data_IF_664435779051
#
_entry.id   IF_664435779051
#
_cell.length_a   1.000
_cell.length_b   1.000
_cell.length_c   1.000
_cell.angle_alpha   90.00
_cell.angle_beta   90.00
_cell.angle_gamma   90.00
#
_symmetry.space_group_name_H-M   'P 1'
#
loop_
_entity.id
_entity.type
_entity.pdbx_description
1 polymer ?
#
# COMPACT_ATOMS: atom_id res chain seq x y z
N UNK A 1 25.35 -6.18 -2.74
CA UNK A 1 24.70 -5.67 -3.80
C UNK A 1 23.69 -6.72 -4.65
N UNK A 2 22.34 -5.94 -4.36
CA UNK A 2 21.42 -6.82 -4.78
C UNK A 2 20.80 -7.30 -5.80
N UNK A 3 21.17 -8.19 -6.94
CA UNK A 3 20.74 -8.17 -8.37
C UNK A 3 19.43 -8.11 -8.49
N UNK A 4 18.68 -7.18 -9.74
CA UNK A 4 17.64 -7.26 -10.39
C UNK A 4 16.23 -8.00 -9.67
N UNK A 5 16.10 -9.24 -9.87
CA UNK A 5 15.45 -10.17 -8.99
C UNK A 5 14.79 -10.07 -7.86
N UNK A 6 16.10 -10.12 -6.88
CA UNK A 6 16.10 -9.71 -5.71
C UNK A 6 15.21 -8.02 -5.27
N UNK A 7 15.86 -7.18 -6.11
CA UNK A 7 15.00 -5.81 -5.94
C UNK A 7 13.31 -6.18 -6.50
N UNK A 8 12.90 -7.09 -7.32
CA UNK A 8 12.16 -6.92 -8.26
C UNK A 8 11.02 -7.82 -7.40
N UNK A 9 11.19 -8.71 -6.13
CA UNK A 9 10.76 -9.21 -5.27
C UNK A 9 10.45 -8.45 -3.93
N UNK A 10 11.64 -7.63 -3.60
CA UNK A 10 11.60 -6.48 -2.76
C UNK A 10 10.43 -5.91 -3.49
N UNK A 11 10.54 -4.80 -4.41
CA UNK A 11 9.27 -3.99 -4.51
C UNK A 11 7.76 -4.71 -4.43
N UNK A 12 8.04 -6.08 -4.55
CA UNK A 12 6.74 -6.99 -5.10
C UNK A 12 6.23 -7.32 -3.56
N UNK A 13 6.78 -7.85 -2.61
CA UNK A 13 6.52 -7.81 -1.64
C UNK A 13 5.70 -6.50 -0.77
N UNK A 14 6.62 -5.33 -0.94
CA UNK A 14 6.15 -4.03 -0.33
C UNK A 14 5.11 -3.69 -1.34
N UNK A 15 4.53 -3.65 -2.52
CA UNK A 15 3.54 -3.67 -3.29
C UNK A 15 2.02 -4.33 -2.47
N UNK A 16 2.32 -5.72 -2.35
CA UNK A 16 1.54 -6.30 -1.36
C UNK A 16 1.09 -6.33 0.22
N UNK A 17 2.23 -5.42 0.75
CA UNK A 17 1.92 -5.03 1.57
C UNK A 17 1.09 -3.58 2.04
N UNK A 18 1.28 -2.92 0.82
CA UNK A 18 0.60 -1.47 0.72
C UNK A 18 -0.40 -1.74 0.38
N UNK A 19 -1.10 -2.87 -0.28
CA UNK A 19 -2.07 -3.28 -0.60
C UNK A 19 -3.14 -3.68 0.90
N UNK A 20 -2.41 -4.55 1.01
CA UNK A 20 -3.27 -5.35 2.58
C UNK A 20 -3.19 -3.96 3.45
N UNK A 21 -2.55 -3.44 3.58
CA UNK A 21 -2.97 -2.13 4.93
C UNK A 21 -4.04 -1.18 4.21
N UNK A 22 -3.86 -0.78 2.94
CA UNK A 22 -4.96 -0.34 2.30
C UNK A 22 -6.31 -0.52 2.75
N UNK A 23 -6.51 -2.05 2.29
CA UNK A 23 -7.65 -2.70 2.83
C UNK A 23 -8.05 -2.64 4.68
N UNK A 24 -6.96 -3.27 4.94
CA UNK A 24 -7.04 -3.24 6.86
C UNK A 24 -7.46 -1.79 6.96
N UNK A 25 -7.39 -0.54 6.86
CA UNK A 25 -7.54 0.44 7.36
C UNK A 25 -9.00 1.26 6.57
N UNK A 26 -9.20 1.12 5.22
CA UNK A 26 -10.83 0.87 4.71
C UNK A 26 -11.58 -0.17 5.38
N UNK A 27 -11.13 -1.61 6.05
CA UNK A 27 -12.10 -2.06 6.69
C UNK A 27 -12.48 -1.78 8.26
N UNK A 28 -11.40 -1.00 8.91
CA UNK A 28 -11.63 -0.51 10.31
C UNK A 28 -12.37 0.29 9.92
N UNK A 29 -12.09 1.40 9.00
CA UNK A 29 -12.85 2.88 9.19
C UNK A 29 -14.54 2.54 8.68
N UNK A 30 -15.17 1.58 8.11
CA UNK A 30 -15.75 1.00 8.11
C UNK A 30 -16.73 0.36 9.63
N UNK A 31 -15.70 -0.01 10.28
CA UNK A 31 -16.29 -0.62 11.69
C UNK A 31 -16.15 0.11 12.49
N UNK A 32 -15.60 1.63 12.61
CA UNK A 32 -15.36 2.61 13.86
C UNK A 32 -16.94 3.44 13.87
N UNK A 33 -17.48 2.94 14.38
CA UNK A 33 -18.87 4.28 14.90
C UNK A 33 -18.61 5.46 15.89
N UNK A 34 -17.70 5.50 16.30
CA UNK A 34 -17.65 6.05 17.86
C UNK A 34 -16.48 7.03 17.93
N UNK A 35 -15.46 7.34 16.47
CA UNK A 35 -15.29 8.38 16.63
C UNK A 35 -14.77 8.62 15.10
N UNK A 36 -15.40 9.68 14.75
CA UNK A 36 -15.12 10.31 13.08
C UNK A 36 -13.99 10.77 12.71
N UNK A 37 -13.16 11.07 13.80
CA UNK A 37 -11.55 11.48 13.87
C UNK A 37 -10.86 10.49 13.27
N UNK A 38 -10.85 9.35 13.72
CA UNK A 38 -10.07 8.16 13.72
C UNK A 38 -10.70 7.51 12.05
N UNK A 39 -11.84 7.70 12.08
CA UNK A 39 -12.55 6.97 10.68
C UNK A 39 -11.57 7.78 9.14
N UNK A 40 -11.15 9.21 9.45
CA UNK A 40 -11.11 10.32 8.75
C UNK A 40 -9.35 9.40 8.67
N UNK A 41 -8.74 9.18 9.88
CA UNK A 41 -7.68 9.12 9.72
C UNK A 41 -7.49 7.83 8.67
N UNK A 42 -8.01 6.80 9.06
CA UNK A 42 -7.69 5.47 8.69
C UNK A 42 -8.23 5.52 6.89
N UNK A 43 -8.78 6.44 6.33
CA UNK A 43 -8.99 6.66 5.06
C UNK A 43 -7.56 7.28 4.62
N UNK A 44 -7.31 8.52 5.05
CA UNK A 44 -6.19 9.05 4.80
C UNK A 44 -4.82 8.18 4.73
N UNK A 45 -4.66 7.23 5.56
CA UNK A 45 -3.77 5.89 5.64
C UNK A 45 -4.12 5.25 4.62
N UNK A 46 -5.57 4.65 4.39
CA UNK A 46 -5.45 3.56 2.88
C UNK A 46 -5.43 4.69 1.68
N UNK A 47 -5.28 6.07 1.61
CA UNK A 47 -4.93 7.04 0.13
C UNK A 47 -2.98 6.63 0.00
N UNK A 48 -3.05 6.75 1.14
CA UNK A 48 -1.34 6.95 1.40
C UNK A 48 -0.78 5.52 0.94
N UNK A 49 -1.16 4.20 1.48
CA UNK A 49 -0.63 3.13 0.83
C UNK A 49 -1.02 3.40 -0.59
N UNK A 50 -2.14 3.82 -1.02
CA UNK A 50 -2.79 3.54 -2.95
C UNK A 50 -1.89 4.55 -3.47
N UNK A 51 -1.51 5.56 -2.83
CA UNK A 51 -0.23 6.66 -3.86
C UNK A 51 0.95 5.53 -3.79
N UNK A 52 1.40 5.03 -2.91
CA UNK A 52 2.94 4.40 -2.67
C UNK A 52 2.69 2.90 -3.46
N UNK A 53 1.40 2.38 -3.65
CA UNK A 53 0.97 1.25 -4.31
C UNK A 53 1.62 1.80 -5.85
N UNK A 54 0.61 2.71 -6.22
CA UNK A 54 0.81 3.52 -7.47
C UNK A 54 2.33 3.34 -7.87
N UNK A 55 3.21 3.99 -7.04
CA UNK A 55 4.74 4.45 -7.37
C UNK A 55 5.23 3.08 -6.83
N UNK A 56 5.22 2.10 -6.70
CA UNK A 56 6.03 0.95 -6.70
C UNK A 56 5.53 -0.37 -7.85
N UNK A 57 4.47 -0.21 -8.54
CA UNK A 57 3.87 -0.66 -9.89
C UNK A 57 4.55 0.32 -10.70
N UNK A 58 4.41 1.64 -10.80
CA UNK A 58 5.59 2.28 -11.89
C UNK A 58 7.13 1.68 -11.88
N UNK A 59 7.35 1.44 -10.64
CA UNK A 59 8.75 1.03 -10.61
C UNK A 59 9.05 -0.89 -10.77
N UNK A 60 8.11 -0.85 -10.92
CA UNK A 60 7.94 -2.70 -11.24
C UNK A 60 8.31 -3.30 -12.30
N UNK A 61 7.30 -1.78 -13.08
CA UNK A 61 7.21 -1.63 -14.93
C UNK A 61 8.40 -1.66 -15.68
N UNK A 62 9.30 -1.24 -15.06
CA UNK A 62 11.00 -1.01 -15.14
C UNK A 62 11.55 -2.37 -15.69
N UNK A 63 11.19 -2.81 -14.48
CA UNK A 63 12.07 -4.39 -14.68
C UNK A 63 11.23 -5.82 -15.47
N UNK A 64 10.07 -5.22 -16.37
CA UNK A 64 9.98 -5.89 -17.44
C UNK A 64 10.19 -5.70 -19.15
N UNK A 65 11.02 -4.83 -18.81
CA UNK A 65 11.69 -4.20 -20.27
C UNK A 65 13.05 -5.03 -20.44
#
# INVERSE_FOLDING_TARGET
MYTNEELKEILQSSLDHEEEMMRTYLIAAERIDESEELKLRLREFAEGNAKRSRQLIDELKRFIN
#
